data_IF_513635007281
#
_entry.id   IF_513635007281
#
_cell.length_a   1.000
_cell.length_b   1.000
_cell.length_c   1.000
_cell.angle_alpha   90.00
_cell.angle_beta   90.00
_cell.angle_gamma   90.00
#
_symmetry.space_group_name_H-M   'P 1'
#
loop_
_entity.id
_entity.type
_entity.pdbx_description
1 polymer ?
#
# COMPACT_ATOMS: atom_id res chain seq x y z
N UNK A 1 -87.16 30.27 35.00
CA UNK A 1 -85.69 31.27 34.46
C UNK A 1 -84.45 31.28 35.33
N UNK A 2 -83.39 31.21 34.57
CA UNK A 2 -81.99 30.95 35.66
C UNK A 2 -81.48 30.15 36.67
N UNK A 3 -80.87 28.85 35.84
CA UNK A 3 -79.97 27.68 35.67
C UNK A 3 -80.21 26.44 35.36
N UNK A 4 -79.22 26.88 33.72
CA UNK A 4 -78.83 25.39 33.58
C UNK A 4 -77.73 25.56 32.21
N UNK A 5 -77.43 26.71 32.22
CA UNK A 5 -75.76 27.29 31.05
C UNK A 5 -74.47 27.17 31.78
N UNK A 6 -74.30 26.18 33.13
CA UNK A 6 -72.93 25.95 33.46
C UNK A 6 -72.56 24.38 33.30
N UNK A 7 -73.91 24.19 33.21
CA UNK A 7 -72.76 22.48 33.25
C UNK A 7 -72.86 21.82 31.67
N UNK A 8 -72.29 22.87 30.58
CA UNK A 8 -71.85 22.43 29.16
C UNK A 8 -70.35 23.22 29.33
N UNK A 9 -70.12 23.71 29.58
CA UNK A 9 -68.96 24.45 29.67
C UNK A 9 -67.54 23.34 30.33
N UNK A 10 -68.24 22.49 31.54
CA UNK A 10 -67.05 22.06 32.31
C UNK A 10 -67.15 20.84 31.78
N UNK A 11 -67.89 20.08 30.81
CA UNK A 11 -67.78 18.59 30.44
C UNK A 11 -66.72 18.81 29.32
N UNK A 12 -66.12 19.91 28.51
CA UNK A 12 -65.63 19.79 27.32
C UNK A 12 -64.23 20.15 27.76
N UNK A 13 -63.96 20.73 28.98
CA UNK A 13 -62.86 20.67 29.47
C UNK A 13 -62.17 19.12 30.54
N UNK A 14 -62.78 18.10 30.39
CA UNK A 14 -62.39 16.86 30.37
C UNK A 14 -62.63 15.86 29.81
N UNK A 15 -62.21 16.26 28.49
CA UNK A 15 -61.92 15.66 27.40
C UNK A 15 -60.38 16.03 27.14
N UNK A 16 -59.93 16.69 28.10
CA UNK A 16 -58.39 17.14 27.62
C UNK A 16 -57.09 16.36 28.58
N UNK A 17 -57.75 15.02 28.26
CA UNK A 17 -56.32 14.16 28.97
C UNK A 17 -56.54 12.99 27.36
N UNK A 18 -56.39 13.65 26.49
CA UNK A 18 -56.00 12.90 25.42
C UNK A 18 -54.63 12.31 26.12
N UNK A 19 -54.47 11.27 26.17
CA UNK A 19 -53.25 10.00 26.32
C UNK A 19 -52.17 10.57 25.53
N UNK A 20 -51.15 11.04 26.17
CA UNK A 20 -49.92 11.54 25.24
C UNK A 20 -49.18 10.17 25.70
N UNK A 21 -49.89 9.15 24.85
CA UNK A 21 -48.82 7.83 24.42
C UNK A 21 -47.44 9.04 24.09
N UNK A 22 -46.77 9.09 24.49
CA UNK A 22 -45.10 9.43 24.45
C UNK A 22 -44.81 8.30 23.17
N UNK A 23 -45.45 7.92 21.86
CA UNK A 23 -44.48 7.44 21.11
C UNK A 23 -42.79 7.70 21.21
N UNK A 24 -42.37 7.49 21.78
CA UNK A 24 -40.76 7.67 22.02
C UNK A 24 -40.08 6.70 20.74
N UNK A 25 -40.83 7.85 19.48
CA UNK A 25 -40.49 7.39 17.88
C UNK A 25 -38.62 7.60 18.64
N UNK A 26 -38.01 6.26 18.97
CA UNK A 26 -37.01 6.24 18.35
C UNK A 26 -36.59 6.56 17.26
N UNK A 27 -35.94 7.97 17.25
CA UNK A 27 -35.21 8.48 16.28
C UNK A 27 -33.88 7.83 15.53
N UNK A 28 -34.61 6.81 14.97
CA UNK A 28 -33.55 5.65 14.44
C UNK A 28 -32.95 6.91 13.66
N UNK A 29 -31.62 7.19 14.22
CA UNK A 29 -30.72 8.30 13.43
C UNK A 29 -30.46 7.68 12.18
N UNK A 30 -31.14 7.80 11.00
CA UNK A 30 -30.96 7.58 10.24
C UNK A 30 -29.03 7.44 9.33
N UNK A 31 -28.60 6.31 9.47
CA UNK A 31 -27.18 6.13 9.74
C UNK A 31 -27.01 6.30 8.06
N UNK A 32 -26.58 7.75 7.75
CA UNK A 32 -26.19 7.87 6.13
C UNK A 32 -25.22 7.69 5.96
N UNK A 33 -25.36 6.50 4.77
CA UNK A 33 -24.22 6.05 3.47
C UNK A 33 -23.37 7.32 2.79
N UNK A 34 -22.47 6.75 3.30
CA UNK A 34 -21.25 7.78 3.30
C UNK A 34 -20.34 7.44 1.60
N UNK A 35 -20.28 7.73 0.93
CA UNK A 35 -19.16 7.58 -0.60
C UNK A 35 -18.18 9.29 -0.95
N UNK A 36 -16.87 8.76 -0.03
CA UNK A 36 -15.89 9.81 0.11
C UNK A 36 -14.69 9.23 -1.34
N UNK A 37 -14.48 10.41 -2.16
CA UNK A 37 -13.31 10.52 -2.67
C UNK A 37 -12.43 10.86 -2.24
N UNK A 38 -11.36 10.81 -2.59
CA UNK A 38 -9.75 11.42 -2.11
C UNK A 38 -8.93 11.62 -3.08
N UNK A 39 -8.39 13.00 -3.66
CA UNK A 39 -7.27 13.06 -4.22
C UNK A 39 -5.97 13.21 -2.83
N UNK A 40 -5.16 11.85 -3.20
CA UNK A 40 -4.02 11.25 -2.06
C UNK A 40 -2.60 11.68 -3.00
N UNK A 41 -1.87 12.82 -2.66
CA UNK A 41 -0.19 13.56 -3.03
C UNK A 41 0.53 12.73 -2.10
N UNK A 42 1.54 12.21 -2.37
CA UNK A 42 2.62 11.71 -1.89
C UNK A 42 3.63 12.62 -1.94
N UNK A 43 4.71 12.44 -1.01
CA UNK A 43 5.90 12.90 -1.59
C UNK A 43 7.28 12.87 -0.67
N UNK A 44 8.31 12.53 -1.09
CA UNK A 44 9.34 12.29 -0.41
C UNK A 44 10.11 13.92 -0.08
N UNK A 45 10.68 14.30 0.63
CA UNK A 45 11.45 15.42 1.53
C UNK A 45 12.43 15.95 0.13
N UNK A 46 12.03 16.78 -0.84
CA UNK A 46 12.51 17.55 -1.35
C UNK A 46 12.29 17.28 -3.75
N UNK A 47 11.34 15.69 -3.49
CA UNK A 47 11.08 15.29 -4.50
C UNK A 47 9.82 15.32 -5.10
N UNK A 48 9.19 15.45 -6.42
CA UNK A 48 8.01 15.77 -7.24
C UNK A 48 6.43 14.52 -6.71
N UNK A 49 5.50 14.88 -6.17
CA UNK A 49 5.17 13.75 -5.38
C UNK A 49 3.85 13.22 -6.54
N UNK A 50 3.57 11.82 -6.45
CA UNK A 50 3.22 11.10 -6.82
C UNK A 50 1.60 11.95 -6.45
N UNK A 51 0.83 11.81 -7.18
CA UNK A 51 -0.73 11.60 -7.25
C UNK A 51 -1.71 10.38 -7.21
N UNK A 52 -2.37 9.31 -6.47
CA UNK A 52 -3.88 8.75 -6.34
C UNK A 52 -5.10 9.27 -6.11
N UNK A 53 -5.80 8.55 -6.54
CA UNK A 53 -6.96 8.27 -5.67
C UNK A 53 -7.62 7.45 -5.03
N UNK A 54 -8.10 7.83 -4.05
CA UNK A 54 -8.71 7.05 -3.07
C UNK A 54 -10.37 6.88 -2.57
N UNK A 55 -11.20 5.96 -2.96
CA UNK A 55 -12.62 6.03 -3.15
C UNK A 55 -12.89 5.36 -1.28
N UNK A 56 -13.55 6.30 -0.59
CA UNK A 56 -14.31 5.24 0.41
C UNK A 56 -15.87 5.50 0.53
N UNK A 57 -16.02 4.01 0.97
CA UNK A 57 -17.57 4.23 0.70
C UNK A 57 -17.78 3.66 2.74
N UNK A 58 -18.96 4.11 2.89
CA UNK A 58 -19.97 3.71 4.61
C UNK A 58 -20.93 3.41 4.55
N UNK A 59 -21.21 2.04 4.96
CA UNK A 59 -22.46 1.77 5.19
C UNK A 59 -22.64 1.15 6.63
N UNK A 60 -23.28 1.40 7.20
CA UNK A 60 -23.49 0.79 8.57
C UNK A 60 -21.88 0.67 9.55
N UNK A 61 -21.94 -0.54 9.90
CA UNK A 61 -20.80 -1.42 10.20
C UNK A 61 -19.95 -1.48 9.58
N UNK A 62 -20.23 -1.08 7.66
CA UNK A 62 -18.84 -2.08 6.97
C UNK A 62 -18.44 -0.21 6.07
N UNK A 63 -17.16 -0.43 5.43
CA UNK A 63 -16.60 0.44 5.01
C UNK A 63 -15.69 -0.56 3.65
N UNK A 64 -15.65 -0.03 3.04
CA UNK A 64 -14.60 -0.43 1.39
C UNK A 64 -13.73 1.09 1.07
N UNK A 65 -12.64 0.70 1.16
CA UNK A 65 -11.50 1.60 0.35
C UNK A 65 -11.08 1.13 -0.96
N UNK A 66 -11.26 1.70 -2.27
CA UNK A 66 -10.82 1.66 -3.69
C UNK A 66 -9.49 2.36 -3.36
N UNK A 67 -8.58 1.92 -3.92
CA UNK A 67 -7.06 3.03 -3.84
C UNK A 67 -6.46 2.64 -5.36
N UNK A 68 -6.73 3.67 -6.37
CA UNK A 68 -6.37 3.46 -7.46
C UNK A 68 -5.38 4.03 -7.48
N UNK A 69 -3.97 3.69 -7.46
CA UNK A 69 -2.86 4.84 -7.50
C UNK A 69 -2.37 4.52 -9.50
N UNK A 70 -3.14 4.39 -9.92
CA UNK A 70 -3.10 5.05 -11.59
C UNK A 70 -1.77 4.27 -11.95
N UNK A 71 -1.15 2.56 -11.22
CA UNK A 71 0.05 2.08 -11.25
C UNK A 71 -0.35 0.45 -11.49
N UNK A 72 -2.11 0.03 -12.07
CA UNK A 72 -2.44 -1.55 -11.87
C UNK A 72 -2.59 -1.87 -10.64
N UNK A 73 -2.06 -1.11 -9.73
CA UNK A 73 -2.29 -1.77 -8.29
C UNK A 73 -4.07 -1.24 -7.50
N UNK A 74 -5.08 -1.86 -8.11
CA UNK A 74 -6.03 -1.58 -7.30
C UNK A 74 -5.80 -2.41 -6.23
N UNK A 75 -5.96 -2.19 -5.71
CA UNK A 75 -6.21 -2.35 -3.89
C UNK A 75 -7.72 -2.20 -3.54
N UNK A 76 -8.53 -3.10 -3.21
CA UNK A 76 -9.74 -2.63 -2.53
C UNK A 76 -9.57 -3.75 -1.11
N UNK A 77 -10.48 -2.76 -0.11
CA UNK A 77 -10.16 -3.11 1.16
C UNK A 77 -11.63 -3.41 2.08
N UNK A 78 -12.12 -4.52 2.19
CA UNK A 78 -13.47 -4.23 2.70
C UNK A 78 -12.92 -4.37 4.80
N UNK A 79 -13.57 -3.10 5.23
CA UNK A 79 -13.29 -3.46 6.67
C UNK A 79 -15.10 -3.95 6.86
N UNK A 80 -15.34 -5.20 7.49
CA UNK A 80 -16.57 -5.33 8.22
C UNK A 80 -16.49 -5.41 9.76
N UNK A 81 -16.81 -4.55 10.11
CA UNK A 81 -16.71 -4.34 11.93
C UNK A 81 -17.78 -5.54 12.66
N UNK A 82 -18.81 -5.70 12.09
CA UNK A 82 -20.08 -6.85 12.76
C UNK A 82 -20.11 -7.79 12.43
N UNK A 83 -18.72 -8.79 11.10
CA UNK A 83 -17.94 -9.59 11.26
C UNK A 83 -16.37 -9.99 11.72
N UNK A 84 -16.39 -8.62 12.07
CA UNK A 84 -14.60 -8.87 13.11
C UNK A 84 -13.72 -8.91 11.82
N UNK A 85 -13.73 -8.50 10.69
CA UNK A 85 -12.67 -9.37 9.47
C UNK A 85 -12.37 -7.87 8.66
N UNK A 86 -11.11 -7.90 8.29
CA UNK A 86 -10.47 -7.27 6.98
C UNK A 86 -10.72 -8.31 5.97
N UNK A 87 -11.30 -8.08 4.48
CA UNK A 87 -11.41 -8.63 3.19
C UNK A 87 -10.49 -7.49 2.28
N UNK A 88 -8.94 -8.10 1.73
CA UNK A 88 -8.40 -7.49 0.86
C UNK A 88 -8.85 -8.01 -0.25
N UNK A 89 -9.00 -7.83 -1.38
CA UNK A 89 -9.58 -7.80 -2.57
C UNK A 89 -8.78 -7.33 -3.60
N UNK A 90 -8.54 -8.74 -4.84
CA UNK A 90 -7.61 -8.49 -6.00
C UNK A 90 -8.45 -8.04 -7.29
N UNK A 91 -9.08 -7.20 -8.01
CA UNK A 91 -9.56 -7.66 -9.00
C UNK A 91 -9.03 -7.75 -10.15
N UNK A 92 -8.20 -7.88 -10.46
CA UNK A 92 -7.51 -8.57 -11.74
C UNK A 92 -7.10 -9.53 -11.31
N UNK A 93 -6.89 -10.61 -10.16
CA UNK A 93 -6.80 -12.05 -9.57
C UNK A 93 -7.62 -12.06 -9.92
N UNK A 94 -8.79 -11.83 -9.17
CA UNK A 94 -10.12 -12.35 -8.68
C UNK A 94 -10.06 -12.92 -7.49
N UNK A 95 -8.94 -12.51 -6.58
CA UNK A 95 -8.85 -13.39 -5.80
C UNK A 95 -9.15 -12.45 -4.24
N UNK A 96 -9.13 -12.97 -3.30
CA UNK A 96 -9.45 -11.82 -2.07
C UNK A 96 -8.59 -12.82 -0.71
N UNK A 97 -8.55 -12.18 0.02
CA UNK A 97 -8.14 -12.74 1.32
C UNK A 97 -8.77 -12.53 2.45
N UNK A 98 -8.62 -13.09 3.42
CA UNK A 98 -9.86 -12.42 4.77
C UNK A 98 -8.48 -12.72 6.14
N UNK A 99 -8.70 -11.64 6.88
CA UNK A 99 -7.87 -11.06 7.80
C UNK A 99 -8.85 -10.89 9.32
N UNK A 100 -8.76 -12.03 10.50
CA UNK A 100 -9.55 -11.78 11.22
C UNK A 100 -9.02 -10.09 12.14
N UNK A 101 -10.14 -9.57 12.89
CA UNK A 101 -9.46 -8.92 13.83
C UNK A 101 -9.70 -9.39 14.93
N UNK A 102 -8.44 -9.57 15.52
CA UNK A 102 -8.37 -10.04 16.82
C UNK A 102 -8.93 -9.41 17.97
N UNK A 103 -9.98 -9.83 18.50
CA UNK A 103 -10.47 -9.00 19.60
C UNK A 103 -9.32 -9.58 20.95
N UNK A 104 -8.62 -8.57 21.35
CA UNK A 104 -7.94 -8.33 22.53
C UNK A 104 -9.27 -8.55 23.56
N UNK A 105 -8.84 -10.51 24.30
CA UNK A 105 -9.90 -10.63 25.33
C UNK A 105 -9.14 -11.72 25.94
N UNK A 106 -8.47 -12.02 26.79
CA UNK A 106 -7.98 -13.17 27.25
C UNK A 106 -9.06 -13.88 27.87
N UNK A 107 -9.40 -14.81 26.76
CA UNK A 107 -10.60 -15.98 27.42
C UNK A 107 -9.17 -16.98 28.05
N UNK A 108 -9.43 -17.08 28.66
CA UNK A 108 -8.72 -18.14 29.93
C UNK A 108 -9.26 -19.27 29.48
N UNK A 109 -8.24 -20.02 28.67
CA UNK A 109 -8.89 -21.87 28.22
C UNK A 109 -7.82 -22.40 29.45
N UNK A 110 -8.67 -22.68 30.16
CA UNK A 110 -8.67 -24.00 31.29
C UNK A 110 -8.26 -25.05 30.83
N UNK A 111 -7.40 -25.36 29.84
CA UNK A 111 -7.41 -26.61 29.51
C UNK A 111 -5.91 -27.14 29.56
N UNK A 112 -5.27 -27.96 30.27
CA UNK A 112 -3.69 -28.50 30.01
C UNK A 112 -3.85 -29.04 28.87
N UNK A 113 -3.79 -28.41 27.92
CA UNK A 113 -2.99 -29.11 26.68
C UNK A 113 -1.36 -29.06 26.59
N UNK A 114 -0.49 -30.23 26.90
CA UNK A 114 0.78 -30.45 27.07
C UNK A 114 1.08 -30.06 25.54
N UNK A 115 1.67 -28.93 25.34
CA UNK A 115 2.30 -28.29 23.66
C UNK A 115 3.57 -29.37 23.47
N UNK A 116 3.32 -29.85 22.19
CA UNK A 116 4.62 -30.68 21.54
C UNK A 116 5.67 -29.57 21.88
N UNK A 117 7.01 -30.56 22.03
CA UNK A 117 8.37 -29.53 22.18
C UNK A 117 8.57 -28.67 21.02
N UNK A 118 8.22 -27.33 20.95
CA UNK A 118 8.54 -26.48 19.79
C UNK A 118 9.61 -26.27 19.91
N UNK A 119 10.74 -26.44 19.11
CA UNK A 119 12.28 -25.24 19.37
C UNK A 119 11.77 -24.18 19.70
N UNK A 120 12.20 -23.73 20.83
CA UNK A 120 11.95 -21.82 21.39
C UNK A 120 13.08 -21.81 20.42
N UNK A 121 13.04 -20.64 19.20
CA UNK A 121 13.99 -19.74 18.87
C UNK A 121 14.03 -18.94 20.17
N UNK A 122 15.17 -18.44 20.70
CA UNK A 122 15.60 -17.74 21.41
C UNK A 122 15.08 -16.39 21.35
N UNK A 123 13.91 -15.76 22.04
CA UNK A 123 13.50 -14.69 21.90
C UNK A 123 14.41 -13.04 22.56
N UNK A 124 15.52 -13.03 21.73
CA UNK A 124 16.08 -11.80 22.67
C UNK A 124 14.90 -10.42 23.26
N UNK A 125 15.01 -9.88 24.23
CA UNK A 125 14.34 -8.72 25.10
C UNK A 125 15.07 -7.53 24.55
N UNK A 126 14.02 -6.99 23.90
CA UNK A 126 14.63 -5.61 23.06
C UNK A 126 14.42 -4.86 24.23
N UNK A 127 15.23 -3.31 23.82
CA UNK A 127 14.50 -2.08 24.41
C UNK A 127 13.18 -1.60 24.56
N UNK A 128 13.15 -0.48 25.44
CA UNK A 128 11.76 0.56 25.07
C UNK A 128 11.56 1.26 24.41
N UNK A 129 10.30 0.94 23.74
CA UNK A 129 9.99 2.34 22.50
C UNK A 129 8.47 3.03 23.11
N UNK A 130 8.96 4.16 23.07
CA UNK A 130 7.81 5.17 23.81
C UNK A 130 6.97 5.82 22.64
N UNK A 131 5.77 5.95 22.93
CA UNK A 131 4.98 6.22 21.78
C UNK A 131 4.63 7.22 22.53
N UNK A 132 4.70 8.76 22.36
CA UNK A 132 4.38 10.21 22.64
C UNK A 132 3.62 10.66 21.63
N UNK A 133 1.97 10.68 21.80
CA UNK A 133 0.94 10.93 21.12
C UNK A 133 0.31 12.20 21.88
N UNK A 134 -0.29 13.83 20.84
CA UNK A 134 -0.68 14.79 20.99
C UNK A 134 -1.65 15.34 20.09
N UNK A 135 -2.69 15.72 20.85
CA UNK A 135 -4.25 16.06 19.52
C UNK A 135 -4.64 16.93 20.39
N UNK A 136 -4.74 17.77 19.56
CA UNK A 136 -5.05 19.57 19.60
C UNK A 136 -6.25 19.87 18.92
N UNK A 137 -7.18 20.45 19.12
CA UNK A 137 -7.83 21.57 18.26
C UNK A 137 -7.95 22.51 18.40
N UNK A 138 -7.42 23.40 17.20
CA UNK A 138 -6.46 24.62 17.69
C UNK A 138 -8.04 25.40 17.56
N UNK A 139 -9.43 25.41 17.67
CA UNK A 139 -10.50 26.54 17.87
C UNK A 139 -11.10 26.99 16.55
N UNK A 140 -9.84 26.96 15.41
CA UNK A 140 -10.13 27.22 13.67
C UNK A 140 -11.65 25.99 13.36
N UNK A 141 -12.42 27.18 12.63
CA UNK A 141 -13.78 26.45 12.17
C UNK A 141 -13.81 26.83 10.58
N UNK A 142 -14.01 25.79 9.86
CA UNK A 142 -14.17 26.57 8.47
C UNK A 142 -15.67 25.68 7.83
N UNK A 143 -16.59 25.67 6.78
CA UNK A 143 -17.27 25.31 6.32
C UNK A 143 -16.52 24.85 5.02
N UNK A 144 -16.85 23.51 4.83
CA UNK A 144 -16.26 22.33 3.79
C UNK A 144 -17.81 21.38 3.51
N UNK A 145 -18.18 20.76 2.16
CA UNK A 145 -19.11 20.10 1.94
C UNK A 145 -20.27 20.21 2.99
N UNK A 146 -20.74 21.30 3.40
CA UNK A 146 -22.56 21.49 3.54
C UNK A 146 -21.76 21.61 5.79
N UNK A 147 -20.55 21.17 5.87
CA UNK A 147 -20.25 20.82 7.26
C UNK A 147 -19.01 21.65 7.87
N UNK A 148 -19.52 22.19 9.19
CA UNK A 148 -18.30 22.79 10.20
C UNK A 148 -17.25 22.00 10.79
N UNK A 149 -16.24 22.15 9.66
CA UNK A 149 -15.54 21.52 9.82
C UNK A 149 -13.90 22.22 11.01
N UNK A 150 -13.48 21.63 11.80
CA UNK A 150 -12.51 21.56 12.55
C UNK A 150 -11.14 21.24 12.55
N UNK A 151 -10.22 22.47 12.56
CA UNK A 151 -9.01 22.34 12.15
C UNK A 151 -8.51 21.23 13.63
N UNK A 152 -7.51 20.22 13.46
CA UNK A 152 -6.87 19.54 14.24
C UNK A 152 -5.41 19.44 13.87
N UNK A 153 -4.79 19.73 15.30
CA UNK A 153 -3.35 18.92 15.02
C UNK A 153 -3.38 18.05 16.03
N UNK A 154 -2.64 16.74 14.84
CA UNK A 154 -1.85 15.50 16.20
C UNK A 154 -0.64 15.30 15.77
N UNK A 155 0.21 14.80 17.06
CA UNK A 155 1.73 14.80 17.12
C UNK A 155 1.93 13.15 17.38
N UNK A 156 3.10 12.46 16.98
CA UNK A 156 3.31 11.01 17.43
C UNK A 156 4.67 10.66 17.46
N UNK A 157 5.34 10.74 18.72
CA UNK A 157 6.92 10.92 18.33
C UNK A 157 6.93 9.25 19.04
N UNK A 158 7.95 9.08 18.46
CA UNK A 158 8.49 7.34 18.34
C UNK A 158 10.13 7.59 19.19
N UNK A 159 10.02 7.23 20.42
CA UNK A 159 11.82 7.14 20.63
C UNK A 159 11.93 5.69 21.33
N UNK A 160 12.33 4.88 20.47
CA UNK A 160 13.30 4.02 20.41
C UNK A 160 14.74 3.90 20.98
N UNK A 161 14.71 3.35 22.01
CA UNK A 161 15.65 3.19 23.24
C UNK A 161 16.99 2.51 22.24
N UNK A 162 18.56 2.40 22.35
CA UNK A 162 19.04 2.38 21.20
C UNK A 162 19.80 0.57 21.58
N UNK A 163 18.87 0.37 22.27
CA UNK A 163 19.18 -1.88 23.00
C UNK A 163 17.59 -2.06 22.21
N UNK A 164 16.77 -0.97 21.50
CA UNK A 164 15.14 -1.56 20.76
C UNK A 164 15.92 -2.60 19.20
N UNK A 165 14.88 -3.29 19.51
CA UNK A 165 14.66 -3.87 17.80
C UNK A 165 15.03 -2.97 16.56
N UNK A 166 14.93 -2.01 16.71
CA UNK A 166 14.68 -1.20 15.30
C UNK A 166 14.62 0.86 16.35
N UNK A 167 16.02 0.64 16.61
CA UNK A 167 16.30 2.16 17.15
C UNK A 167 16.27 3.10 16.19
N UNK A 168 16.00 4.79 17.34
CA UNK A 168 16.06 6.20 16.25
C UNK A 168 14.30 6.43 17.03
N UNK A 169 14.21 7.67 16.47
CA UNK A 169 13.54 8.74 16.96
C UNK A 169 12.83 9.02 16.05
N UNK A 170 11.30 8.44 15.54
CA UNK A 170 10.56 9.22 14.82
C UNK A 170 9.63 10.37 15.49
N UNK A 171 9.31 11.28 14.16
CA UNK A 171 8.01 11.89 14.80
C UNK A 171 7.02 12.07 13.19
N UNK A 172 5.78 11.95 13.70
CA UNK A 172 5.28 11.92 12.94
C UNK A 172 3.69 13.30 13.22
N UNK A 173 3.83 13.82 12.15
CA UNK A 173 2.30 15.31 12.51
C UNK A 173 1.41 15.00 11.11
N UNK A 174 0.48 15.39 12.04
CA UNK A 174 -0.94 15.14 11.10
C UNK A 174 -1.42 16.63 11.43
N UNK A 175 -1.84 17.53 10.30
CA UNK A 175 -2.29 18.67 10.31
C UNK A 175 -3.58 18.53 9.14
N UNK A 176 -4.53 19.01 9.67
CA UNK A 176 -5.66 18.92 8.88
C UNK A 176 -7.43 19.04 9.56
N UNK A 177 -8.08 19.55 8.73
CA UNK A 177 -9.75 19.74 9.14
C UNK A 177 -10.45 18.50 8.49
N UNK A 178 -11.25 18.17 10.17
CA UNK A 178 -12.07 17.19 10.79
C UNK A 178 -13.46 17.32 10.48
N UNK A 179 -14.17 16.59 10.01
CA UNK A 179 -15.59 16.65 10.40
C UNK A 179 -16.05 15.67 11.45
N UNK A 180 -17.17 15.96 12.42
CA UNK A 180 -17.88 14.74 13.28
C UNK A 180 -18.69 14.23 12.23
N UNK A 181 -18.25 13.06 11.88
CA UNK A 181 -19.16 12.17 10.75
C UNK A 181 -19.76 10.96 11.74
N UNK A 182 -21.41 11.37 12.23
CA UNK A 182 -22.26 10.14 12.80
C UNK A 182 -22.01 9.35 11.97
N UNK A 183 -21.63 8.40 11.65
CA UNK A 183 -21.29 7.29 10.86
C UNK A 183 -21.38 6.01 12.17
N UNK A 184 -22.29 5.31 12.38
CA UNK A 184 -21.86 4.16 13.19
C UNK A 184 -21.34 2.87 12.40
N UNK A 185 -20.24 3.68 12.12
CA UNK A 185 -18.77 2.52 11.71
C UNK A 185 -18.44 3.24 12.64
N UNK A 186 -18.28 1.96 13.87
CA UNK A 186 -17.44 1.40 15.15
C UNK A 186 -16.71 0.76 15.44
N UNK A 187 -16.04 0.22 14.23
CA UNK A 187 -14.80 -1.09 14.69
C UNK A 187 -13.68 0.18 15.39
N UNK A 188 -14.50 0.48 16.61
CA UNK A 188 -13.35 1.08 17.80
C UNK A 188 -12.47 1.78 17.39
N UNK A 189 -12.57 3.03 16.27
CA UNK A 189 -11.79 3.80 15.68
C UNK A 189 -11.23 4.75 16.55
N UNK A 190 -11.49 4.80 18.04
CA UNK A 190 -10.57 4.68 19.25
C UNK A 190 -9.57 4.09 19.56
N UNK A 191 -9.46 3.32 18.60
CA UNK A 191 -7.63 2.41 18.38
C UNK A 191 -7.20 3.66 17.49
N UNK A 192 -6.33 4.70 18.33
CA UNK A 192 -5.17 5.50 17.96
C UNK A 192 -4.93 5.28 17.15
N UNK A 193 -5.52 5.57 15.12
CA UNK A 193 -5.37 4.86 14.15
C UNK A 193 -3.95 3.71 14.18
N UNK A 194 -4.70 2.72 14.72
CA UNK A 194 -3.38 1.52 14.97
C UNK A 194 -2.13 1.91 14.74
N UNK A 195 -1.65 2.83 14.94
CA UNK A 195 -0.18 2.87 15.29
C UNK A 195 0.80 1.61 14.52
N UNK A 196 1.53 1.41 13.98
CA UNK A 196 2.12 0.28 13.31
C UNK A 196 2.35 -0.95 14.70
N UNK A 197 1.54 -1.32 15.39
CA UNK A 197 2.27 -2.13 16.03
C UNK A 197 2.98 -2.92 15.37
N UNK A 198 4.47 -2.57 16.12
CA UNK A 198 5.75 -2.81 15.47
C UNK A 198 6.02 -4.15 15.26
N UNK A 199 5.37 -4.68 14.19
CA UNK A 199 5.40 -6.13 13.83
C UNK A 199 6.33 -6.72 14.02
N UNK A 200 6.16 -8.37 14.73
CA UNK A 200 6.99 -8.82 15.16
C UNK A 200 8.17 -8.85 14.20
N UNK A 201 9.40 -8.43 14.33
CA UNK A 201 10.53 -8.94 13.59
C UNK A 201 10.74 -10.26 12.87
N UNK A 202 11.27 -10.62 12.03
CA UNK A 202 11.66 -12.06 11.84
C UNK A 202 12.90 -12.14 12.63
N UNK A 203 12.92 -12.51 13.41
CA UNK A 203 14.04 -12.96 13.96
C UNK A 203 13.91 -12.85 16.18
N UNK A 204 12.78 -13.19 16.60
CA UNK A 204 12.62 -13.34 17.90
C UNK A 204 12.84 -12.16 18.62
N UNK A 205 13.11 -11.08 18.63
CA UNK A 205 13.49 -10.18 19.11
C UNK A 205 12.13 -9.32 19.71
N UNK A 206 12.14 -8.97 20.98
CA UNK A 206 10.98 -8.18 21.08
C UNK A 206 11.19 -6.82 22.30
N UNK A 207 10.52 -5.51 21.52
CA UNK A 207 10.73 -4.15 22.53
C UNK A 207 9.39 -4.48 23.34
N UNK A 208 9.38 -3.56 24.30
CA UNK A 208 8.81 -2.90 24.78
C UNK A 208 8.56 -1.85 24.84
N UNK A 209 6.79 -2.05 24.72
CA UNK A 209 6.18 -0.73 24.04
C UNK A 209 5.70 0.01 25.35
N UNK A 210 5.83 1.59 25.44
CA UNK A 210 4.88 2.10 26.66
C UNK A 210 4.34 3.54 25.55
N UNK A 211 3.43 3.65 26.15
CA UNK A 211 2.58 4.39 25.44
C UNK A 211 1.97 5.14 26.48
N UNK A 212 2.41 6.97 25.81
CA UNK A 212 1.92 8.18 26.66
C UNK A 212 0.84 9.11 25.59
N UNK A 213 -0.69 9.17 25.86
CA UNK A 213 -1.21 10.11 25.65
C UNK A 213 -1.21 11.70 26.38
N UNK A 214 -1.61 12.60 25.49
CA UNK A 214 -1.33 13.98 25.92
C UNK A 214 -2.90 14.66 25.12
N UNK A 215 -3.17 15.29 25.82
CA UNK A 215 -4.92 15.93 24.94
C UNK A 215 -5.68 15.03 24.79
N UNK A 216 -7.24 15.56 24.83
CA UNK A 216 -8.58 15.06 24.12
C UNK A 216 -9.60 15.29 23.36
N UNK A 217 -8.46 15.55 22.10
CA UNK A 217 -8.87 16.04 20.99
C UNK A 217 -9.16 14.82 19.89
N UNK A 218 -11.03 14.29 19.97
CA UNK A 218 -11.17 13.12 18.58
C UNK A 218 -10.97 13.98 17.52
N UNK A 219 -10.28 13.72 16.74
CA UNK A 219 -9.84 13.90 15.16
C UNK A 219 -11.07 13.87 14.63
N UNK A 220 -11.74 12.97 14.67
CA UNK A 220 -12.98 12.81 13.72
C UNK A 220 -12.91 12.33 12.15
N UNK A 221 -13.62 12.69 11.13
CA UNK A 221 -13.52 12.26 9.67
C UNK A 221 -12.34 13.26 8.58
N UNK A 222 -11.52 13.17 8.47
CA UNK A 222 -10.61 14.32 7.60
C UNK A 222 -10.97 14.42 6.08
N UNK A 223 -11.18 15.84 6.19
CA UNK A 223 -11.70 16.40 4.83
C UNK A 223 -10.72 17.01 4.31
N UNK A 224 -9.34 17.13 4.86
CA UNK A 224 -7.72 17.51 4.28
C UNK A 224 -7.28 16.82 5.30
N UNK A 225 -6.62 16.42 5.55
CA UNK A 225 -5.17 15.84 6.20
C UNK A 225 -3.77 16.09 5.36
N UNK A 226 -2.85 16.74 6.35
CA UNK A 226 -1.58 17.02 5.75
C UNK A 226 -0.57 15.73 6.80
N UNK A 227 0.01 14.90 6.71
CA UNK A 227 1.08 13.58 7.12
C UNK A 227 2.08 14.11 6.94
N UNK A 228 2.96 14.76 8.03
CA UNK A 228 3.91 14.84 7.82
C UNK A 228 5.15 13.48 8.70
N UNK A 229 5.84 12.94 8.41
CA UNK A 229 7.09 12.16 8.84
C UNK A 229 8.46 12.73 8.68
N UNK A 230 9.13 12.43 9.90
CA UNK A 230 10.64 13.06 10.42
C UNK A 230 11.48 12.21 11.12
N UNK A 231 12.19 11.86 10.52
CA UNK A 231 13.23 11.05 11.30
C UNK A 231 14.18 11.74 12.25
N UNK A 232 15.50 11.18 12.70
CA UNK A 232 16.05 11.33 14.14
C UNK A 232 16.33 13.17 13.99
N UNK A 233 16.77 13.60 12.62
CA UNK A 233 18.00 14.84 12.79
C UNK A 233 16.37 15.87 12.24
N UNK A 234 14.90 15.61 12.74
CA UNK A 234 13.85 16.22 12.04
C UNK A 234 13.71 16.45 10.76
N UNK A 235 14.84 15.86 9.77
CA UNK A 235 14.15 16.00 7.98
C UNK A 235 12.88 15.10 7.86
N UNK A 236 12.30 15.67 7.19
CA UNK A 236 10.72 15.02 6.22
C UNK A 236 11.46 14.25 5.61
N UNK A 237 11.49 12.87 6.00
CA UNK A 237 11.21 11.64 4.98
C UNK A 237 10.35 11.60 4.77
N UNK A 238 8.91 11.74 5.22
CA UNK A 238 7.76 11.94 3.98
C UNK A 238 6.63 12.38 4.08
N UNK A 239 5.83 12.83 3.46
CA UNK A 239 5.13 14.33 3.30
C UNK A 239 3.83 13.60 2.48
N UNK A 240 2.21 13.67 3.08
CA UNK A 240 1.49 12.75 2.20
C UNK A 240 0.17 13.98 2.31
N UNK A 241 -0.39 14.27 1.66
CA UNK A 241 -1.46 15.06 1.24
C UNK A 241 -3.18 14.20 1.15
N UNK A 242 -4.42 14.49 2.07
CA UNK A 242 -5.44 13.60 1.24
C UNK A 242 -6.26 14.76 1.25
N UNK A 243 -6.78 15.19 0.43
CA UNK A 243 -8.34 15.94 0.31
C UNK A 243 -9.33 15.49 -0.74
N UNK A 244 -10.52 15.95 0.09
CA UNK A 244 -11.68 15.19 -0.20
C UNK A 244 -12.02 15.86 -1.53
N UNK A 245 -12.59 15.42 -2.51
CA UNK A 245 -12.62 15.95 -3.95
C UNK A 245 -14.21 15.69 -4.19
N UNK A 246 -15.10 14.87 -3.71
CA UNK A 246 -16.31 14.50 -3.20
C UNK A 246 -16.29 13.78 -2.56
N UNK A 247 -17.76 13.98 -1.60
CA UNK A 247 -18.61 13.50 -0.74
C UNK A 247 -20.08 13.48 -1.21
N UNK A 248 -20.77 12.73 -1.31
CA UNK A 248 -22.03 11.96 -1.39
C UNK A 248 -22.44 11.10 -0.43
N UNK A 249 -23.59 11.27 -0.14
CA UNK A 249 -24.70 10.82 1.36
C UNK A 249 -25.66 10.10 0.48
N UNK A 250 -25.66 9.59 -0.83
CA UNK A 250 -26.05 8.42 -1.21
C UNK A 250 -26.61 7.43 -0.52
N UNK A 251 -27.77 6.74 -1.21
CA UNK A 251 -28.01 5.05 -0.28
C UNK A 251 -26.62 4.40 -1.43
N UNK A 252 -25.86 3.50 -0.80
CA UNK A 252 -24.98 2.43 -1.01
C UNK A 252 -25.49 1.00 -1.16
N UNK A 253 -25.25 0.35 -2.11
CA UNK A 253 -26.09 -1.09 -1.98
C UNK A 253 -24.97 -2.05 -1.19
N UNK A 254 -25.83 -3.05 -0.58
CA UNK A 254 -25.05 -3.71 0.61
C UNK A 254 -23.84 -4.63 -0.39
N UNK A 255 -24.43 -5.40 -1.10
CA UNK A 255 -23.13 -5.82 -2.40
C UNK A 255 -21.98 -5.24 -2.50
N UNK A 256 -21.78 -4.18 -2.23
CA UNK A 256 -20.19 -3.46 -2.43
C UNK A 256 -19.73 -3.81 -1.51
N UNK A 257 -19.81 -4.11 -0.04
CA UNK A 257 -19.61 -4.45 1.10
C UNK A 257 -19.24 -5.99 1.37
N UNK A 258 -19.55 -6.90 0.49
CA UNK A 258 -19.00 -8.08 0.21
C UNK A 258 -18.30 -8.87 -0.78
N UNK A 259 -17.94 -10.16 -0.81
CA UNK A 259 -16.79 -10.24 -2.01
C UNK A 259 -17.98 -10.82 -2.54
N UNK A 260 -17.22 -10.12 -3.85
CA UNK A 260 -18.26 -10.53 -5.37
C UNK A 260 -18.11 -11.64 -5.90
N UNK A 261 -18.92 -12.07 -6.64
CA UNK A 261 -19.36 -13.86 -7.19
C UNK A 261 -17.94 -13.42 -8.14
N UNK A 262 -17.86 -14.90 -8.30
CA UNK A 262 -16.97 -15.65 -8.99
C UNK A 262 -15.09 -15.18 -8.44
N UNK A 263 -15.19 -14.70 -7.48
CA UNK A 263 -13.97 -14.38 -6.33
C UNK A 263 -13.83 -15.70 -5.71
N UNK A 264 -12.10 -16.24 -5.91
CA UNK A 264 -11.88 -17.39 -4.85
C UNK A 264 -10.85 -16.60 -4.00
N UNK A 265 -10.69 -17.65 -2.95
CA UNK A 265 -9.71 -17.07 -1.38
C UNK A 265 -8.18 -17.18 -2.31
N UNK A 266 -7.61 -16.45 -1.82
CA UNK A 266 -6.19 -16.80 -2.13
C UNK A 266 -5.35 -17.23 -0.88
N UNK A 267 -4.59 -18.58 -1.51
CA UNK A 267 -4.10 -19.25 -0.57
C UNK A 267 -2.67 -18.40 0.15
N UNK A 268 -2.23 -17.27 -0.50
CA UNK A 268 -1.16 -16.90 0.29
C UNK A 268 -1.59 -15.03 -0.91
N UNK A 269 -0.26 -14.47 0.32
CA UNK A 269 -0.66 -12.58 -0.16
C UNK A 269 -0.08 -12.98 -1.76
N UNK A 270 0.98 -13.78 -2.51
CA UNK A 270 1.46 -13.45 -3.62
C UNK A 270 0.32 -14.20 -4.81
N UNK A 271 -0.72 -14.64 -4.30
CA UNK A 271 -1.81 -14.76 -5.34
C UNK A 271 -2.76 -13.96 -5.44
N UNK A 272 -2.84 -13.06 -4.45
CA UNK A 272 -4.01 -12.18 -3.95
C UNK A 272 -3.15 -10.63 -5.08
N UNK A 273 -1.60 -10.44 -5.18
CA UNK A 273 -1.22 -10.17 -6.00
C UNK A 273 -0.49 -10.58 -7.08
N UNK A 274 -0.77 -11.46 -7.30
CA UNK A 274 -0.44 -11.88 -8.30
C UNK A 274 -0.43 -11.36 -10.25
N UNK A 275 0.36 -10.59 -10.15
CA UNK A 275 0.38 -9.98 -11.68
C UNK A 275 0.21 -11.02 -12.60
N UNK A 276 -0.63 -11.16 -13.42
CA UNK A 276 -0.62 -12.53 -14.62
C UNK A 276 0.41 -13.01 -15.13
N UNK A 277 0.86 -14.14 -14.53
CA UNK A 277 1.80 -14.69 -14.74
C UNK A 277 1.22 -15.46 -16.25
N UNK A 278 0.11 -15.36 -16.68
CA UNK A 278 -1.51 -16.10 -17.57
C UNK A 278 -1.19 -15.83 -19.35
N UNK A 279 0.03 -14.55 -19.00
CA UNK A 279 -0.03 -14.34 -20.42
C UNK A 279 1.64 -14.51 -20.91
N UNK A 280 2.23 -15.54 -20.80
CA UNK A 280 3.75 -15.92 -20.66
C UNK A 280 3.26 -17.24 -21.18
N UNK A 281 2.16 -18.30 -21.11
CA UNK A 281 2.43 -19.49 -21.52
C UNK A 281 1.58 -19.75 -22.62
N UNK A 282 1.61 -19.51 -23.68
CA UNK A 282 1.17 -19.68 -25.33
C UNK A 282 2.43 -20.09 -25.97
N UNK A 283 2.49 -21.32 -25.95
CA UNK A 283 2.98 -22.00 -27.12
C UNK A 283 3.67 -23.54 -26.85
N UNK A 284 2.66 -24.52 -26.75
CA UNK A 284 3.37 -26.02 -27.69
C UNK A 284 3.40 -27.12 -27.17
N UNK A 285 3.05 -27.85 -26.33
CA UNK A 285 2.98 -28.96 -27.33
C UNK A 285 2.26 -30.54 -26.62
N UNK A 286 1.31 -31.21 -27.09
CA UNK A 286 0.42 -32.45 -26.71
C UNK A 286 1.57 -33.35 -26.13
N UNK A 287 0.93 -33.55 -25.11
CA UNK A 287 1.40 -35.52 -24.79
C UNK A 287 0.45 -36.28 -23.62
N UNK A 288 -0.87 -36.82 -23.86
CA UNK A 288 -1.54 -37.55 -23.16
C UNK A 288 -0.84 -38.83 -22.60
N UNK A 289 -1.59 -40.09 -21.57
CA UNK A 289 -1.43 -39.63 -20.15
C UNK A 289 -0.92 -40.90 -19.70
N UNK A 290 -0.34 -40.89 -18.69
CA UNK A 290 0.11 -42.05 -17.59
C UNK A 290 0.58 -41.88 -16.51
N UNK A 291 0.09 -42.66 -15.30
CA UNK A 291 -0.07 -42.77 -14.31
C UNK A 291 0.85 -41.83 -12.83
N UNK A 292 -0.43 -41.51 -11.96
CA UNK A 292 -0.22 -41.30 -10.29
C UNK A 292 0.54 -43.03 -9.68
N UNK A 293 0.13 -42.89 -8.31
CA UNK A 293 1.09 -41.27 -7.56
C UNK A 293 1.95 -41.84 -6.55
N UNK A 294 2.39 -40.46 -6.27
CA UNK A 294 3.44 -40.57 -5.01
C UNK A 294 3.78 -39.18 -4.33
N UNK A 295 2.61 -39.68 -3.18
CA UNK A 295 2.88 -38.30 -1.59
C UNK A 295 4.92 -37.66 -1.38
N UNK A 296 4.71 -36.66 -1.69
CA UNK A 296 5.91 -36.11 -1.61
C UNK A 296 5.79 -34.87 -0.69
N UNK A 297 5.50 -34.43 0.23
CA UNK A 297 5.90 -32.89 1.09
C UNK A 297 7.11 -31.91 0.45
N UNK A 298 6.77 -30.93 0.25
CA UNK A 298 8.05 -30.30 -0.43
C UNK A 298 7.52 -28.88 -0.35
N UNK A 299 7.46 -27.58 0.77
CA UNK A 299 8.65 -27.53 1.19
C UNK A 299 8.80 -26.02 0.78
N UNK A 300 8.49 -24.35 0.81
CA UNK A 300 8.62 -23.15 0.32
C UNK A 300 9.97 -23.92 -0.45
N UNK A 301 10.81 -23.05 -1.58
CA UNK A 301 12.26 -23.08 -1.42
C UNK A 301 12.54 -21.85 -0.86
N UNK A 302 12.78 -21.49 0.42
CA UNK A 302 13.95 -20.79 0.91
C UNK A 302 15.32 -20.30 -0.18
N UNK A 303 15.26 -19.16 -0.45
CA UNK A 303 16.67 -18.72 -1.66
C UNK A 303 17.74 -19.39 -0.70
N UNK A 304 18.14 -20.40 -1.15
CA UNK A 304 19.55 -20.92 -0.46
C UNK A 304 20.26 -20.13 -1.34
N UNK A 305 21.12 -19.53 -1.09
CA UNK A 305 22.37 -18.73 -1.54
C UNK A 305 22.78 -20.19 -2.24
N UNK A 306 23.02 -20.34 -3.89
CA UNK A 306 23.76 -20.80 -4.64
C UNK A 306 25.01 -20.95 -3.85
N UNK A 307 26.06 -21.71 -3.14
CA UNK A 307 27.61 -21.74 -2.85
C UNK A 307 27.89 -21.29 -3.81
N UNK A 308 28.50 -20.33 -3.76
CA UNK A 308 29.66 -19.50 -4.72
C UNK A 308 28.60 -18.57 -5.84
N UNK A 309 27.47 -18.51 -5.98
CA UNK A 309 26.57 -17.72 -6.84
C UNK A 309 26.70 -16.14 -6.57
N UNK A 310 26.91 -15.46 -7.60
CA UNK A 310 27.60 -14.13 -7.46
C UNK A 310 25.70 -13.11 -7.66
N UNK A 311 25.68 -12.29 -6.88
CA UNK A 311 24.56 -11.46 -6.63
C UNK A 311 24.91 -9.92 -7.27
N UNK A 312 23.69 -9.69 -7.87
CA UNK A 312 23.69 -8.64 -8.65
C UNK A 312 22.81 -7.11 -7.80
N UNK A 313 23.31 -5.95 -7.55
CA UNK A 313 22.32 -5.44 -6.93
C UNK A 313 21.84 -4.42 -7.93
N UNK A 314 20.19 -4.16 -7.79
CA UNK A 314 20.26 -3.22 -8.95
C UNK A 314 19.66 -1.70 -8.41
N UNK A 315 19.88 -1.10 -8.69
CA UNK A 315 19.68 0.22 -8.14
C UNK A 315 18.61 1.28 -9.04
N UNK A 316 17.74 2.18 -8.00
CA UNK A 316 16.68 2.42 -8.93
C UNK A 316 16.97 3.14 -10.40
N UNK A 317 16.00 2.80 -11.19
CA UNK A 317 16.31 3.40 -12.37
C UNK A 317 16.39 5.30 -11.86
N UNK A 318 16.97 5.63 -13.07
CA UNK A 318 16.61 7.01 -13.57
C UNK A 318 15.64 7.37 -14.97
N UNK A 319 15.10 8.67 -14.83
CA UNK A 319 14.22 8.64 -16.15
C UNK A 319 14.54 10.18 -16.30
N UNK A 320 15.85 10.32 -17.34
CA UNK A 320 16.09 11.10 -18.34
C UNK A 320 15.04 12.31 -19.29
N UNK A 321 13.93 11.21 -19.54
CA UNK A 321 13.30 11.62 -20.69
C UNK A 321 11.96 12.24 -20.39
N UNK A 322 11.27 13.20 -21.46
CA UNK A 322 10.36 13.67 -20.76
C UNK A 322 9.32 12.87 -20.36
N UNK A 323 8.64 11.74 -20.67
CA UNK A 323 7.71 10.81 -20.67
C UNK A 323 7.90 9.99 -19.24
N UNK A 324 6.70 10.04 -18.88
CA UNK A 324 6.72 8.98 -17.73
C UNK A 324 6.28 7.42 -17.77
N UNK A 325 7.12 6.63 -17.26
CA UNK A 325 7.11 5.28 -17.21
C UNK A 325 7.79 4.92 -15.82
N UNK A 326 6.81 3.80 -15.12
CA UNK A 326 6.70 2.93 -14.20
C UNK A 326 8.10 2.55 -13.73
N UNK A 327 9.28 3.11 -13.25
CA UNK A 327 10.48 2.91 -12.99
C UNK A 327 10.74 1.86 -12.41
N UNK A 328 9.58 1.13 -10.94
CA UNK A 328 9.80 0.24 -10.26
C UNK A 328 9.44 -1.13 -11.10
N UNK A 329 8.47 -0.96 -12.13
CA UNK A 329 8.14 -2.12 -12.85
C UNK A 329 8.72 -2.56 -13.63
N UNK A 330 9.40 -1.79 -14.01
CA UNK A 330 11.12 -1.91 -15.47
C UNK A 330 11.98 -2.24 -14.46
N UNK A 331 12.33 -2.08 -13.29
CA UNK A 331 13.37 -2.37 -12.66
C UNK A 331 13.18 -3.67 -11.80
N UNK A 332 12.10 -4.36 -11.83
CA UNK A 332 11.66 -5.45 -10.81
C UNK A 332 11.30 -6.32 -12.38
N UNK A 333 11.21 -6.14 -13.27
CA UNK A 333 11.54 -6.27 -14.84
C UNK A 333 13.18 -6.90 -14.88
N UNK A 334 13.89 -6.18 -15.28
CA UNK A 334 15.14 -6.31 -15.47
C UNK A 334 15.90 -7.15 -13.89
N UNK A 335 15.25 -7.21 -12.35
CA UNK A 335 15.50 -7.98 -11.85
C UNK A 335 15.44 -9.90 -12.30
N UNK A 336 13.78 -9.52 -12.62
CA UNK A 336 13.45 -10.79 -13.08
C UNK A 336 13.78 -11.73 -14.32
N UNK A 337 14.35 -10.45 -15.23
CA UNK A 337 14.83 -10.98 -16.43
C UNK A 337 16.78 -11.67 -16.14
N UNK A 338 17.61 -10.77 -15.04
CA UNK A 338 18.98 -11.56 -14.53
C UNK A 338 18.67 -12.93 -14.08
N UNK A 339 17.59 -13.17 -12.88
CA UNK A 339 17.38 -14.32 -12.19
C UNK A 339 16.98 -15.13 -12.93
N UNK A 340 16.05 -15.04 -14.34
CA UNK A 340 16.00 -15.91 -14.96
C UNK A 340 17.19 -16.82 -16.03
N UNK A 341 18.14 -15.56 -16.09
CA UNK A 341 19.50 -15.78 -16.79
C UNK A 341 20.71 -16.91 -15.84
N UNK A 342 20.18 -17.22 -14.67
CA UNK A 342 20.68 -18.23 -13.80
C UNK A 342 21.31 -16.78 -12.51
N UNK A 343 21.44 -15.92 -12.59
CA UNK A 343 22.19 -14.69 -11.40
C UNK A 343 21.43 -14.61 -10.23
N UNK A 344 21.42 -14.67 -9.05
CA UNK A 344 21.13 -13.62 -7.88
C UNK A 344 21.00 -12.46 -8.11
N UNK A 345 19.69 -11.81 -8.59
CA UNK A 345 19.53 -10.31 -8.51
C UNK A 345 18.84 -9.82 -7.34
N UNK A 346 18.86 -8.59 -6.62
CA UNK A 346 18.19 -7.98 -5.61
C UNK A 346 17.83 -6.46 -5.75
N UNK A 347 16.54 -5.60 -5.24
CA UNK A 347 16.95 -4.43 -5.35
C UNK A 347 17.53 -3.67 -4.18
N UNK A 348 17.99 -2.57 -4.26
CA UNK A 348 19.02 -1.59 -3.77
C UNK A 348 17.89 -0.68 -3.20
N UNK A 349 18.08 0.01 -2.21
CA UNK A 349 17.05 0.97 -1.48
C UNK A 349 17.70 2.58 -2.15
N UNK A 350 18.98 2.77 -2.86
CA UNK A 350 19.78 4.13 -3.05
C UNK A 350 18.49 4.92 -4.12
N UNK A 351 18.48 6.31 -3.21
CA UNK A 351 17.97 6.58 -4.51
C UNK A 351 18.74 7.99 -4.74
N UNK A 352 18.56 7.91 -5.92
CA UNK A 352 19.35 8.54 -7.13
C UNK A 352 19.53 9.81 -7.50
N UNK A 353 19.64 10.53 -6.82
CA UNK A 353 20.11 12.37 -6.81
C UNK A 353 21.30 12.53 -5.71
N UNK A 354 22.56 11.71 -6.59
CA UNK A 354 23.42 11.93 -7.01
C UNK A 354 24.40 11.98 -5.07
N UNK A 355 24.67 11.13 -4.36
CA UNK A 355 25.61 11.13 -3.25
C UNK A 355 26.52 9.72 -3.05
N UNK A 356 27.10 9.75 -4.02
CA UNK A 356 28.45 8.80 -4.18
C UNK A 356 28.02 7.24 -4.28
N UNK A 357 28.56 6.61 -5.14
CA UNK A 357 28.94 5.36 -5.74
C UNK A 357 29.27 4.43 -4.00
N UNK A 358 29.93 5.18 -2.91
CA UNK A 358 30.17 5.02 -1.37
C UNK A 358 28.57 4.37 -0.98
N UNK A 359 27.41 5.05 -0.81
CA UNK A 359 26.65 4.88 -0.68
C UNK A 359 25.72 3.49 -1.20
N UNK A 360 25.81 3.18 -2.56
CA UNK A 360 25.53 2.02 -3.00
C UNK A 360 26.65 0.94 -2.55
N UNK A 361 27.86 0.88 -2.30
CA UNK A 361 28.56 0.11 -1.97
C UNK A 361 28.46 -0.18 -0.51
N UNK A 362 28.03 0.87 0.07
CA UNK A 362 27.92 0.51 1.52
C UNK A 362 27.07 -0.65 1.63
N UNK A 363 25.51 -0.37 0.99
CA UNK A 363 24.43 -1.09 0.54
C UNK A 363 24.83 -2.39 0.11
N UNK A 364 25.90 -2.85 -0.97
CA UNK A 364 26.18 -3.37 -1.48
C UNK A 364 26.85 -4.02 -0.50
N UNK A 365 27.62 -3.85 0.52
CA UNK A 365 28.50 -4.55 1.30
C UNK A 365 27.82 -5.54 2.67
N UNK A 366 26.71 -4.54 2.90
CA UNK A 366 25.82 -4.95 4.03
C UNK A 366 24.67 -6.29 3.44
N UNK A 367 24.42 -6.09 2.04
CA UNK A 367 23.58 -7.03 1.47
C UNK A 367 24.30 -8.06 0.73
N UNK A 368 25.54 -8.33 0.91
CA UNK A 368 26.57 -9.11 0.15
C UNK A 368 26.87 -9.33 -1.45
N UNK A 369 26.18 -7.97 -2.08
CA UNK A 369 26.39 -7.83 -3.57
C UNK A 369 27.29 -7.87 -4.27
N UNK A 370 27.96 -9.05 -5.11
CA UNK A 370 28.90 -8.81 -5.92
C UNK A 370 29.49 -7.86 -7.17
N UNK A 371 27.98 -7.31 -7.17
CA UNK A 371 28.15 -6.09 -8.21
C UNK A 371 26.89 -5.13 -8.43
N UNK A 372 27.43 -3.89 -8.58
CA UNK A 372 26.17 -2.66 -8.62
C UNK A 372 25.64 -2.35 -9.75
N UNK A 373 24.91 -2.47 -10.17
CA UNK A 373 24.23 -2.00 -11.69
C UNK A 373 23.13 -0.92 -11.70
N UNK A 374 23.42 0.36 -12.35
CA UNK A 374 22.94 1.37 -12.74
C UNK A 374 22.43 1.99 -14.03
N UNK A 375 21.27 1.52 -14.09
CA UNK A 375 20.19 2.26 -15.25
C UNK A 375 19.64 3.50 -15.63
N UNK A 376 19.78 4.06 -16.30
CA UNK A 376 19.08 5.53 -16.75
C UNK A 376 18.49 5.34 -18.23
N UNK A 377 16.82 5.52 -18.07
CA UNK A 377 16.33 5.65 -19.54
C UNK A 377 16.99 6.90 -19.94
N UNK A 378 17.65 6.74 -21.11
CA UNK A 378 18.44 8.27 -21.68
C UNK A 378 17.12 8.98 -22.74
N UNK A 379 16.45 8.44 -23.56
CA UNK A 379 15.37 8.95 -24.07
C UNK A 379 14.38 8.07 -24.40
N UNK A 380 13.25 8.39 -24.27
CA UNK A 380 11.56 7.99 -24.80
C UNK A 380 11.15 8.88 -25.75
N UNK A 381 11.06 8.39 -27.19
CA UNK A 381 10.80 9.26 -28.47
C UNK A 381 9.24 9.15 -29.14
N UNK A 382 8.18 9.35 -29.48
CA UNK A 382 7.45 8.64 -30.21
C UNK A 382 7.54 9.03 -31.79
N UNK A 383 8.02 7.87 -32.25
CA UNK A 383 8.34 8.23 -34.00
C UNK A 383 6.41 8.33 -34.99
N UNK A 384 6.29 9.56 -35.21
CA UNK A 384 4.93 10.09 -35.55
C UNK A 384 5.10 10.05 -37.14
N UNK A 385 5.84 9.31 -37.56
CA UNK A 385 6.30 9.22 -39.29
C UNK A 385 5.88 8.04 -39.78
N UNK A 386 4.12 7.81 -40.10
CA UNK A 386 3.12 7.00 -40.54
C UNK A 386 2.57 7.67 -41.74
N UNK A 387 3.21 8.75 -42.13
CA UNK A 387 2.25 9.60 -43.25
C UNK A 387 3.34 10.27 -44.27
N UNK A 388 3.48 10.15 -45.09
CA UNK A 388 4.14 10.84 -46.65
C UNK A 388 4.46 10.17 -47.59
N UNK A 389 4.62 8.56 -47.32
CA UNK A 389 5.60 7.46 -48.64
C UNK A 389 4.73 6.11 -48.73
N UNK A 390 3.59 5.77 -49.75
CA UNK A 390 3.46 4.67 -49.43
C UNK A 390 2.06 4.45 -49.91
N UNK A 391 1.44 5.31 -51.33
CA UNK A 391 0.12 4.79 -51.20
C UNK A 391 -0.28 3.12 -51.23
N UNK A 392 -1.75 2.78 -51.27
CA UNK A 392 -2.19 1.31 -51.50
C UNK A 392 -1.52 0.24 -50.34
N UNK A 393 -2.37 0.62 -49.10
CA UNK A 393 -2.78 -0.24 -47.94
C UNK A 393 -3.70 0.20 -47.11
N UNK A 394 -4.98 -0.19 -46.88
CA UNK A 394 -5.71 0.49 -45.87
C UNK A 394 -5.56 -0.20 -44.31
N UNK A 395 -4.38 0.04 -43.74
CA UNK A 395 -4.31 -0.51 -42.00
C UNK A 395 -3.69 1.15 -41.61
N UNK A 396 -4.22 1.17 -40.49
CA UNK A 396 -3.94 2.07 -39.58
C UNK A 396 -2.42 2.02 -38.75
N UNK A 397 -1.68 2.92 -39.20
CA UNK A 397 -0.50 2.73 -38.75
C UNK A 397 -0.29 3.22 -36.99
N UNK A 398 0.23 2.08 -36.07
CA UNK A 398 0.31 2.68 -34.73
C UNK A 398 1.33 3.43 -34.31
N UNK A 399 1.64 4.52 -33.99
CA UNK A 399 2.67 5.01 -33.39
C UNK A 399 3.53 4.14 -32.87
N UNK A 400 4.27 4.14 -32.86
CA UNK A 400 5.19 3.28 -32.25
C UNK A 400 6.50 4.32 -31.19
N UNK A 401 6.98 3.96 -29.82
CA UNK A 401 7.59 4.42 -29.47
C UNK A 401 9.16 3.94 -29.42
N UNK A 402 10.62 4.98 -29.22
CA UNK A 402 11.64 4.46 -29.39
C UNK A 402 11.82 4.35 -28.04
N UNK A 403 12.86 3.77 -27.24
CA UNK A 403 13.08 4.15 -26.31
C UNK A 403 14.79 3.88 -25.81
N UNK A 404 15.48 4.19 -25.14
CA UNK A 404 17.12 4.17 -25.21
C UNK A 404 17.62 4.40 -23.56
N UNK A 405 18.31 3.09 -23.11
CA UNK A 405 18.57 3.23 -21.77
C UNK A 405 19.99 2.94 -22.14
N UNK A 406 20.77 3.47 -21.05
CA UNK A 406 22.01 3.70 -20.67
C UNK A 406 22.42 3.03 -19.66
N UNK A 407 23.23 2.46 -19.48
CA UNK A 407 23.79 1.43 -17.91
C UNK A 407 25.18 0.64 -17.82
N UNK A 408 25.49 1.08 -16.34
CA UNK A 408 26.77 0.70 -16.11
C UNK A 408 27.10 -0.52 -14.71
N UNK A 409 27.59 -1.64 -15.39
CA UNK A 409 28.00 -2.69 -14.34
C UNK A 409 29.29 -2.16 -13.40
N UNK A 410 29.46 -2.38 -12.36
CA UNK A 410 30.70 -2.20 -11.08
C UNK A 410 30.50 -3.57 -10.52
N UNK A 411 31.82 -3.81 -10.25
CA UNK A 411 32.15 -5.05 -9.45
C UNK A 411 32.52 -4.08 -8.13
N UNK A 412 31.60 -4.45 -6.57
CA UNK A 412 32.09 -4.07 -6.06
C UNK A 412 33.32 -3.73 -5.23
N UNK A 413 33.46 -2.35 -4.68
CA UNK A 413 34.89 -2.17 -4.77
C UNK A 413 35.84 -1.41 -5.57
N UNK A 414 35.73 -1.44 -6.82
CA UNK A 414 35.97 -1.06 -8.35
C UNK A 414 35.20 0.44 -8.39
N UNK A 415 36.28 1.17 -8.99
CA UNK A 415 35.75 2.58 -9.28
C UNK A 415 35.51 2.80 -11.14
N UNK A 416 36.13 1.41 -11.57
CA UNK A 416 36.00 1.67 -13.22
C UNK A 416 34.56 0.79 -13.13
N UNK A 417 33.74 1.06 -14.29
CA UNK A 417 32.68 0.55 -14.86
C UNK A 417 33.27 -1.43 -15.36
N UNK A 418 32.70 -2.01 -15.00
CA UNK A 418 33.05 -3.85 -15.83
C UNK A 418 32.09 -3.75 -17.04
N UNK A 419 30.98 -2.88 -17.53
CA UNK A 419 30.15 -2.73 -18.20
C UNK A 419 29.83 -1.77 -18.24
N UNK A 420 30.39 -0.52 -19.41
CA UNK A 420 29.22 0.44 -20.10
C UNK A 420 28.62 0.58 -21.35
N UNK A 421 27.88 0.16 -21.75
CA UNK A 421 26.81 0.34 -22.71
C UNK A 421 24.96 0.61 -22.56
N UNK A 422 25.09 0.71 -23.79
CA UNK A 422 23.28 1.34 -23.73
C UNK A 422 22.29 0.34 -24.83
N UNK A 423 21.47 0.12 -25.00
CA UNK A 423 20.24 -0.49 -25.59
C UNK A 423 19.17 0.03 -25.87
N UNK A 424 18.97 0.01 -26.85
CA UNK A 424 17.02 0.33 -27.80
C UNK A 424 16.30 -0.49 -28.24
N UNK A 425 15.30 -0.07 -28.17
CA UNK A 425 13.74 -1.17 -28.61
C UNK A 425 12.89 0.28 -29.06
N UNK A 426 11.81 -0.49 -30.06
CA UNK A 426 10.93 0.40 -30.82
C UNK A 426 9.77 -0.25 -30.88
N UNK A 427 8.84 0.31 -29.75
CA UNK A 427 7.64 -0.99 -29.71
C UNK A 427 6.78 -0.11 -29.17
N UNK A 428 5.39 -0.68 -29.62
CA UNK A 428 3.79 0.03 -29.51
C UNK A 428 3.68 0.53 -28.05
N UNK A 429 3.59 1.90 -27.42
CA UNK A 429 3.80 1.91 -26.69
C UNK A 429 5.13 2.16 -25.02
N UNK A 430 5.35 3.32 -24.55
CA UNK A 430 6.02 3.74 -23.83
C UNK A 430 7.19 2.55 -22.95
N UNK A 431 5.76 1.75 -21.82
CA UNK A 431 6.46 0.62 -21.55
C UNK A 431 7.20 -0.64 -21.61
N UNK A 432 6.30 -1.45 -23.36
CA UNK A 432 6.81 -2.11 -24.06
C UNK A 432 8.57 -1.73 -24.49
N UNK A 433 8.57 -0.49 -25.31
CA UNK A 433 9.56 -0.25 -25.57
C UNK A 433 10.70 -0.33 -24.67
N UNK A 434 10.46 0.39 -23.14
CA UNK A 434 11.35 0.08 -22.22
C UNK A 434 11.80 -1.04 -21.75
N UNK A 435 10.93 -1.82 -21.69
CA UNK A 435 10.39 -2.96 -21.59
C UNK A 435 11.70 -4.34 -22.10
N UNK A 436 11.37 -4.10 -23.49
CA UNK A 436 12.40 -4.76 -24.33
C UNK A 436 13.87 -4.48 -24.19
N UNK A 437 13.72 -3.14 -23.95
CA UNK A 437 15.06 -2.45 -24.10
C UNK A 437 16.08 -3.23 -22.38
N UNK A 438 15.44 -3.51 -22.06
CA UNK A 438 15.42 -4.17 -20.47
C UNK A 438 16.18 -5.39 -20.29
N UNK A 439 15.67 -6.11 -21.39
CA UNK A 439 15.36 -7.74 -21.55
C UNK A 439 16.56 -7.49 -22.50
N UNK A 440 17.12 -6.67 -23.27
CA UNK A 440 18.32 -6.38 -24.19
C UNK A 440 19.41 -6.32 -23.09
N UNK A 441 19.49 -5.09 -22.06
CA UNK A 441 20.36 -5.39 -21.14
C UNK A 441 20.28 -6.42 -20.26
N UNK A 442 19.45 -6.88 -19.55
CA UNK A 442 19.81 -7.94 -18.88
C UNK A 442 20.45 -9.05 -19.24
N UNK A 443 20.27 -9.17 -20.72
CA UNK A 443 21.48 -9.98 -21.41
C UNK A 443 22.88 -9.58 -21.64
N UNK A 444 22.99 -8.71 -21.80
CA UNK A 444 24.47 -8.16 -21.58
C UNK A 444 25.29 -8.02 -20.24
N UNK A 445 24.51 -7.64 -19.37
CA UNK A 445 24.93 -7.63 -17.74
C UNK A 445 25.28 -9.60 -17.63
N UNK A 446 23.98 -10.33 -17.84
CA UNK A 446 23.90 -11.53 -17.61
C UNK A 446 25.88 -12.10 -18.39
N UNK A 447 25.61 -11.59 -19.50
CA UNK A 447 27.10 -12.22 -20.50
C UNK A 447 28.13 -11.27 -19.25
N UNK A 448 28.46 -10.18 -19.00
CA UNK A 448 29.61 -10.01 -18.13
C UNK A 448 29.73 -10.88 -17.10
N UNK A 449 28.64 -10.79 -16.37
CA UNK A 449 28.84 -11.24 -15.10
C UNK A 449 29.24 -12.77 -14.98
N UNK A 450 28.66 -13.52 -16.21
CA UNK A 450 28.98 -14.82 -16.73
C UNK A 450 30.94 -14.85 -17.00
N UNK A 451 32.00 -14.18 -17.04
CA UNK A 451 32.92 -13.95 -17.29
C UNK A 451 33.61 -14.28 -16.01
N UNK A 452 33.36 -13.71 -15.01
CA UNK A 452 33.76 -14.24 -13.93
C UNK A 452 33.25 -15.04 -12.73
N UNK A 453 32.94 -15.56 -13.29
CA UNK A 453 32.34 -16.61 -12.74
C UNK A 453 33.41 -18.46 -13.26
N UNK A 454 34.06 -17.59 -14.53
CA UNK A 454 35.17 -18.31 -14.88
C UNK A 454 36.52 -18.77 -15.09
N UNK A 455 36.96 -17.31 -13.88
CA UNK A 455 38.02 -17.20 -13.42
C UNK A 455 38.67 -17.56 -12.29
#
# INVERSE_FOLDING_TARGET
>A
MKNMSFLKIVLVVLIGVVSVSAFVTSQRTTQSDFKVRYKTTMGAGGGQGMSGETVTMIKGARERSENHTGMGFDTVSITQCDLKRTIQISDTAKKYTITPMESSSPAASTTPSTPPPSAQTPTTRGGLVEYISSTIDTGERKEMFGFTARHVKSSTTINAAADSCSPGKRRIERDGWYIDLNVGFTCDRNVAQAMPTARPQAGGCRDQVRMKNEGKAEAGYPLIETIRMSGDNGEVMFTTTKEVIELSRATLDMALFDIPAGYTQAADSSELYAMNSMTMMGGVNQAEPGTRPSTGSVGAPEQVKQPGGLVIGVVQFNNKSSRSVSLDLVRQRLIGQIQAAGFSAIPMAIPMNATSQMEAEAEAKVKKVDFILYTDIATLKMNKLGGLLGGLSGGSAIPKTESKLEFKLFAVGETAPRLQSNTSAKEEGDENSVGTAVDAEARMVAAEVRKRGRG
#
